data_IF_928430291944
#
_entry.id   IF_928430291944
#
_cell.length_a   1.000
_cell.length_b   1.000
_cell.length_c   1.000
_cell.angle_alpha   90.00
_cell.angle_beta   90.00
_cell.angle_gamma   90.00
#
_symmetry.space_group_name_H-M   'P 1'
#
loop_
_entity.id
_entity.type
_entity.pdbx_description
1 polymer ?
#
# COMPACT_ATOMS: atom_id res chain seq x y z
N UNK A 1 -10.65 4.78 -11.00
CA UNK A 1 -10.63 6.20 -10.82
C UNK A 1 -11.65 6.68 -11.42
N UNK A 2 -11.94 7.96 -11.49
CA UNK A 2 -13.18 8.81 -11.37
C UNK A 2 -12.65 10.36 -12.45
N UNK A 3 -13.17 10.90 -13.21
CA UNK A 3 -13.42 11.99 -13.77
C UNK A 3 -14.29 13.53 -13.44
N UNK A 4 -14.12 14.05 -12.56
CA UNK A 4 -15.45 15.11 -12.18
C UNK A 4 -15.19 16.31 -12.59
N UNK A 5 -16.16 17.26 -12.76
CA UNK A 5 -16.20 18.54 -12.56
C UNK A 5 -15.13 18.89 -10.96
N UNK A 6 -14.34 19.87 -11.28
CA UNK A 6 -13.69 20.29 -10.44
C UNK A 6 -14.35 21.27 -9.27
N UNK A 7 -14.83 20.92 -7.32
CA UNK A 7 -15.46 21.36 -6.58
C UNK A 7 -15.05 22.18 -5.86
N UNK A 8 -13.55 21.46 -5.89
CA UNK A 8 -12.99 22.30 -4.72
C UNK A 8 -12.86 21.34 -3.38
N UNK A 9 -13.47 19.82 -3.65
CA UNK A 9 -13.73 19.45 -2.14
C UNK A 9 -12.87 19.22 -1.22
N UNK A 10 -11.53 19.02 -1.66
CA UNK A 10 -10.51 18.74 -0.98
C UNK A 10 -8.79 18.91 -1.61
N UNK A 11 -7.65 19.44 -1.05
CA UNK A 11 -6.94 20.11 -1.87
C UNK A 11 -5.12 19.10 -1.40
N UNK A 12 -5.56 18.09 -0.26
CA UNK A 12 -4.58 17.09 -0.39
C UNK A 12 -4.27 16.16 -1.22
N UNK A 13 -3.31 15.53 -1.34
CA UNK A 13 -2.41 14.70 -2.23
C UNK A 13 -3.51 13.39 -2.24
N UNK A 14 -3.98 12.86 -0.97
CA UNK A 14 -5.12 11.95 -0.73
C UNK A 14 -5.24 12.12 0.79
N UNK A 15 -6.40 11.18 1.26
CA UNK A 15 -7.11 11.02 2.14
C UNK A 15 -7.86 9.69 2.54
N UNK A 16 -7.84 9.13 3.85
CA UNK A 16 -7.95 8.01 4.69
C UNK A 16 -9.59 7.77 4.74
N UNK A 17 -10.13 6.97 4.18
CA UNK A 17 -11.56 6.58 4.55
C UNK A 17 -11.76 5.91 5.68
N UNK A 18 -11.96 6.44 6.66
CA UNK A 18 -12.56 5.42 8.20
C UNK A 18 -13.91 5.20 8.25
N UNK A 19 -14.96 5.91 7.46
CA UNK A 19 -16.24 5.52 7.44
C UNK A 19 -16.68 4.21 7.34
N UNK A 20 -17.23 3.29 7.67
CA UNK A 20 -17.94 1.84 7.52
C UNK A 20 -19.03 1.72 6.93
N UNK A 21 -19.85 2.89 6.04
CA UNK A 21 -21.19 2.82 5.65
C UNK A 21 -20.24 2.48 4.01
N UNK A 22 -19.21 2.94 4.00
CA UNK A 22 -18.38 2.64 2.23
C UNK A 22 -17.21 1.59 2.46
N UNK A 23 -17.11 1.55 1.20
CA UNK A 23 -16.03 0.18 0.88
C UNK A 23 -14.59 1.12 0.39
N UNK A 24 -14.80 2.29 0.17
CA UNK A 24 -13.30 3.06 -0.33
C UNK A 24 -12.48 3.37 1.10
N UNK A 25 -11.78 2.54 0.61
CA UNK A 25 -10.06 2.86 1.93
C UNK A 25 -9.29 3.89 1.95
N UNK A 26 -9.49 4.78 0.56
CA UNK A 26 -8.19 5.34 0.22
C UNK A 26 -8.98 6.66 -1.05
N UNK A 27 -8.68 8.01 -1.04
CA UNK A 27 -9.55 8.55 -2.40
C UNK A 27 -7.83 9.57 -2.59
N UNK A 28 -7.29 9.96 -3.60
CA UNK A 28 -6.13 9.94 -4.04
C UNK A 28 -6.86 11.42 -5.16
N UNK A 29 -6.14 12.49 -4.70
CA UNK A 29 -6.43 13.04 -6.13
C UNK A 29 -5.09 14.17 -6.91
N UNK A 30 -5.19 13.59 -7.76
CA UNK A 30 -4.03 13.61 -8.70
C UNK A 30 -3.82 14.95 -9.54
N UNK A 31 -5.00 15.94 -9.57
CA UNK A 31 -4.74 17.06 -9.20
C UNK A 31 -3.71 18.27 -8.87
N UNK A 32 -4.28 17.26 -7.25
CA UNK A 32 -2.83 17.93 -6.39
C UNK A 32 -1.46 17.20 -6.32
N UNK A 33 -1.31 16.21 -6.82
CA UNK A 33 -0.17 15.97 -7.23
C UNK A 33 0.34 16.98 -8.37
N UNK A 34 -0.42 17.04 -9.24
CA UNK A 34 0.01 17.89 -10.26
C UNK A 34 -0.86 18.43 -11.18
N UNK A 35 -1.05 19.88 -12.15
CA UNK A 35 -2.63 20.32 -12.78
C UNK A 35 -1.34 19.91 -14.03
N UNK A 36 -0.79 18.92 -14.30
CA UNK A 36 -0.49 18.45 -15.72
C UNK A 36 -1.12 16.63 -15.62
N UNK A 37 -1.23 16.37 -14.81
CA UNK A 37 -1.93 15.16 -14.40
C UNK A 37 -3.48 15.20 -14.75
N UNK A 38 -4.17 16.17 -15.02
CA UNK A 38 -5.25 16.84 -15.66
C UNK A 38 -5.29 17.20 -16.30
N UNK A 39 -5.98 17.12 -18.00
CA UNK A 39 -5.53 17.79 -19.08
C UNK A 39 -6.62 19.06 -19.01
N UNK A 40 -7.65 18.97 -18.38
CA UNK A 40 -8.62 19.84 -18.44
C UNK A 40 -8.69 20.80 -17.30
N UNK A 41 -9.14 22.36 -16.71
CA UNK A 41 -8.39 23.01 -15.99
C UNK A 41 -9.97 23.01 -14.73
N UNK A 42 -11.06 22.78 -15.37
CA UNK A 42 -12.62 22.63 -14.90
C UNK A 42 -12.06 21.36 -14.05
N UNK A 43 -11.94 20.26 -14.60
CA UNK A 43 -11.45 18.97 -14.03
C UNK A 43 -10.64 18.40 -13.01
N UNK A 44 -10.88 17.20 -12.14
CA UNK A 44 -10.35 16.40 -11.16
C UNK A 44 -10.85 15.12 -11.43
N UNK A 45 -9.49 14.06 -10.77
CA UNK A 45 -9.35 12.74 -11.43
C UNK A 45 -8.98 12.24 -9.73
N UNK A 46 -10.17 11.76 -9.49
CA UNK A 46 -9.86 10.94 -7.94
C UNK A 46 -9.54 9.29 -8.04
N UNK A 47 -8.33 9.15 -7.35
CA UNK A 47 -8.22 7.91 -7.39
C UNK A 47 -8.83 7.03 -6.21
N UNK A 48 -9.98 5.65 -6.41
CA UNK A 48 -10.56 5.67 -5.09
C UNK A 48 -9.81 3.78 -4.61
N UNK A 49 -9.28 3.80 -3.99
CA UNK A 49 -8.72 2.28 -3.60
C UNK A 49 -9.60 1.65 -2.78
N UNK A 50 -9.85 0.44 -3.38
CA UNK A 50 -10.95 -1.04 -2.90
C UNK A 50 -9.92 -1.77 -2.24
N UNK A 51 -9.78 -2.38 -1.03
CA UNK A 51 -9.15 -3.71 -0.83
C UNK A 51 -10.30 -4.75 -1.05
N UNK A 52 -9.37 -5.76 -1.63
CA UNK A 52 -9.90 -6.79 -2.22
C UNK A 52 -9.43 -8.55 -1.97
N UNK A 53 -9.75 -9.24 -2.60
CA UNK A 53 -9.45 -10.73 -2.67
C UNK A 53 -9.56 -11.42 -4.21
N UNK A 54 -8.57 -11.96 -4.72
CA UNK A 54 -9.53 -12.64 -5.71
C UNK A 54 -10.65 -13.51 -5.79
N UNK A 55 -11.57 -13.47 -6.32
CA UNK A 55 -12.38 -14.56 -6.67
C UNK A 55 -14.28 -13.85 -5.35
N UNK A 56 -13.56 -12.66 -4.55
CA UNK A 56 -14.51 -11.68 -3.90
C UNK A 56 -15.64 -11.24 -5.02
N UNK A 57 -16.59 -10.58 -4.23
CA UNK A 57 -17.64 -9.67 -5.23
C UNK A 57 -17.22 -8.78 -5.21
N UNK A 58 -16.47 -7.91 -4.90
CA UNK A 58 -15.82 -6.77 -5.38
C UNK A 58 -14.63 -7.28 -6.39
N UNK A 59 -13.78 -7.95 -6.41
CA UNK A 59 -12.90 -8.43 -7.55
C UNK A 59 -13.61 -9.15 -8.99
N UNK A 60 -14.58 -9.55 -8.37
CA UNK A 60 -15.18 -10.38 -9.79
C UNK A 60 -16.14 -9.13 -10.53
N UNK A 61 -17.02 -8.07 -9.61
CA UNK A 61 -17.34 -7.19 -10.63
C UNK A 61 -17.52 -6.90 -11.57
N UNK A 62 -17.82 -5.80 -12.29
CA UNK A 62 -17.94 -5.42 -13.44
C UNK A 62 -17.16 -4.43 -13.33
N UNK A 63 -16.12 -3.83 -14.38
CA UNK A 63 -15.83 -2.38 -14.13
C UNK A 63 -16.90 -1.22 -14.14
N UNK A 64 -18.10 -1.59 -14.61
CA UNK A 64 -19.51 -0.39 -14.64
C UNK A 64 -19.98 -0.69 -12.92
N UNK A 65 -19.70 -2.04 -12.85
CA UNK A 65 -20.60 -1.71 -11.61
C UNK A 65 -19.33 -1.09 -10.35
N UNK A 66 -18.53 -1.51 -10.79
CA UNK A 66 -17.20 -0.55 -9.65
C UNK A 66 -17.17 0.94 -9.38
N UNK A 67 -17.72 1.24 -11.37
CA UNK A 67 -17.85 2.35 -11.23
C UNK A 67 -18.72 3.37 -10.90
N UNK A 68 -20.07 2.91 -11.13
CA UNK A 68 -21.08 3.26 -10.10
C UNK A 68 -20.88 3.10 -9.22
N UNK A 69 -20.44 1.98 -8.03
CA UNK A 69 -19.79 2.00 -7.05
C UNK A 69 -19.39 2.93 -6.11
N UNK A 70 -18.04 3.20 -6.85
CA UNK A 70 -17.49 4.39 -6.79
C UNK A 70 -18.05 5.80 -6.82
N UNK A 71 -19.36 6.17 -7.46
CA UNK A 71 -19.83 7.55 -7.50
C UNK A 71 -20.66 7.14 -6.70
N UNK A 72 -21.51 6.64 -6.17
CA UNK A 72 -22.41 5.94 -5.17
C UNK A 72 -21.89 6.57 -3.98
N UNK A 73 -20.38 5.85 -3.62
CA UNK A 73 -19.94 6.24 -2.35
C UNK A 73 -19.01 7.34 -1.87
N UNK A 74 -18.67 8.02 -3.12
CA UNK A 74 -18.10 9.51 -3.12
C UNK A 74 -18.92 10.33 -3.31
N UNK A 75 -20.13 10.39 -3.40
CA UNK A 75 -21.26 11.26 -3.24
C UNK A 75 -21.77 10.88 -1.37
N UNK A 76 -21.94 9.64 -0.89
CA UNK A 76 -22.10 9.59 0.31
C UNK A 76 -21.65 10.25 1.09
N UNK A 77 -20.16 10.31 1.07
CA UNK A 77 -19.22 11.34 1.67
C UNK A 77 -19.14 12.31 1.81
N UNK A 78 -19.80 12.58 0.60
CA UNK A 78 -19.55 14.33 0.65
C UNK A 78 -18.46 14.42 -0.77
N UNK A 79 -18.02 14.04 -1.19
CA UNK A 79 -16.92 14.19 -2.01
C UNK A 79 -16.86 14.69 -3.56
N UNK A 80 -18.57 14.24 -3.99
CA UNK A 80 -18.90 15.14 -4.95
C UNK A 80 -20.15 14.93 -5.35
N UNK A 81 -20.90 15.28 -6.42
CA UNK A 81 -22.33 15.60 -6.66
C UNK A 81 -23.30 14.51 -7.76
N UNK A 82 -23.96 14.40 -7.42
CA UNK A 82 -24.36 13.83 -8.69
C UNK A 82 -24.71 14.97 -10.07
N UNK A 83 -24.28 14.29 -10.95
CA UNK A 83 -24.05 14.62 -12.12
C UNK A 83 -22.70 15.59 -12.22
N UNK A 84 -21.59 15.62 -10.86
CA UNK A 84 -20.20 15.72 -11.60
C UNK A 84 -19.61 15.18 -12.27
N UNK A 85 -20.09 13.54 -11.88
CA UNK A 85 -19.25 12.70 -13.21
C UNK A 85 -19.05 12.90 -14.41
N UNK A 86 -18.04 12.83 -14.90
CA UNK A 86 -17.96 12.87 -16.65
C UNK A 86 -17.14 11.48 -17.28
N UNK A 87 -16.24 10.50 -16.77
CA UNK A 87 -16.18 9.42 -17.07
C UNK A 87 -15.32 8.54 -15.46
N UNK A 88 -15.19 6.96 -15.73
CA UNK A 88 -14.23 6.41 -14.99
C UNK A 88 -13.89 5.43 -15.70
N UNK A 89 -12.33 5.14 -15.11
CA UNK A 89 -11.72 3.61 -15.44
C UNK A 89 -11.65 2.56 -14.04
N UNK A 90 -11.45 1.14 -14.41
CA UNK A 90 -11.05 0.52 -13.13
C UNK A 90 -9.26 -0.29 -13.77
N UNK A 91 -8.69 -0.42 -12.87
CA UNK A 91 -7.40 -0.96 -12.88
C UNK A 91 -7.51 -1.99 -11.40
N UNK A 92 -7.25 -3.53 -11.99
CA UNK A 92 -7.45 -4.27 -10.64
C UNK A 92 -5.50 -4.64 -10.74
N UNK A 93 -4.95 -5.27 -9.12
CA UNK A 93 -3.68 -5.25 -9.19
C UNK A 93 -3.53 -6.53 -8.68
N UNK A 94 -3.01 -7.71 -9.20
CA UNK A 94 -2.90 -8.56 -8.64
C UNK A 94 -1.71 -8.54 -7.51
N UNK A 95 -2.07 -9.11 -6.32
CA UNK A 95 -0.56 -8.96 -5.73
C UNK A 95 -0.27 -7.62 -5.36
N UNK A 96 -1.17 -6.84 -5.06
CA UNK A 96 -0.55 -5.35 -4.50
C UNK A 96 -0.29 -5.40 -2.85
N UNK A 97 -0.91 -6.50 -2.16
CA UNK A 97 -0.15 -6.24 -1.30
C UNK A 97 0.26 -7.48 -0.40
N UNK A 98 1.96 -7.38 0.22
CA UNK A 98 2.07 -8.29 1.22
C UNK A 98 1.14 -9.01 2.32
N UNK A 99 0.27 -9.73 2.45
CA UNK A 99 -0.55 -10.06 3.97
C UNK A 99 0.48 -10.61 4.42
N UNK A 100 0.14 -9.83 5.72
CA UNK A 100 0.88 -10.78 7.41
C UNK A 100 0.13 -11.33 8.13
N UNK A 101 -0.06 -12.94 8.03
CA UNK A 101 -0.89 -13.39 8.62
C UNK A 101 0.10 -14.22 10.12
N UNK A 102 -0.34 -14.54 11.22
CA UNK A 102 0.17 -14.65 12.37
C UNK A 102 1.50 -15.50 12.15
N UNK A 103 1.77 -16.42 11.05
CA UNK A 103 2.89 -16.93 10.68
C UNK A 103 4.05 -16.53 9.73
N UNK A 104 3.52 -15.68 9.10
CA UNK A 104 3.86 -15.34 8.00
C UNK A 104 5.60 -15.20 8.06
N UNK A 105 6.08 -14.45 9.27
CA UNK A 105 7.55 -15.03 9.14
C UNK A 105 8.61 -15.99 9.61
N UNK A 106 8.01 -16.78 9.75
CA UNK A 106 7.90 -18.29 9.75
C UNK A 106 8.12 -18.85 8.36
N UNK A 107 7.16 -18.36 7.70
CA UNK A 107 6.69 -19.37 6.58
C UNK A 107 7.95 -18.66 5.45
N UNK A 108 8.05 -17.10 5.41
CA UNK A 108 9.04 -16.29 4.83
C UNK A 108 10.23 -16.69 4.89
N UNK A 109 10.91 -17.13 6.29
CA UNK A 109 12.11 -17.66 6.92
C UNK A 109 12.34 -18.71 5.99
N UNK A 110 11.21 -19.76 6.05
CA UNK A 110 11.55 -21.22 5.62
C UNK A 110 11.63 -21.23 3.85
N UNK A 111 10.75 -20.45 2.86
CA UNK A 111 11.06 -20.39 1.94
C UNK A 111 12.86 -20.04 1.44
N UNK A 112 12.80 -18.43 2.06
CA UNK A 112 14.19 -18.01 1.88
C UNK A 112 15.27 -19.05 2.39
N UNK A 113 15.60 -19.97 3.48
CA UNK A 113 16.09 -20.58 3.69
C UNK A 113 16.63 -21.97 2.59
N UNK A 114 15.18 -22.68 2.20
CA UNK A 114 15.59 -23.34 1.11
C UNK A 114 15.97 -23.06 -0.43
N UNK A 115 15.59 -21.61 -0.38
CA UNK A 115 16.28 -20.89 -1.65
C UNK A 115 17.74 -20.22 -1.62
N UNK A 116 18.13 -19.75 -0.45
CA UNK A 116 19.53 -19.30 -0.33
C UNK A 116 20.35 -20.95 -0.53
N UNK A 117 19.85 -21.95 0.16
CA UNK A 117 20.37 -23.60 0.24
C UNK A 117 20.62 -24.21 -1.29
N UNK A 118 19.26 -24.07 -1.93
CA UNK A 118 19.70 -24.54 -2.84
C UNK A 118 19.34 -24.07 -4.31
N UNK A 119 19.83 -22.53 -4.52
CA UNK A 119 19.52 -21.96 -5.63
C UNK A 119 20.27 -20.71 -5.40
N UNK A 120 21.49 -20.69 -4.99
CA UNK A 120 22.47 -19.87 -4.29
C UNK A 120 22.37 -18.16 -5.38
N UNK A 121 22.27 -18.62 -6.60
CA UNK A 121 22.43 -18.00 -8.01
C UNK A 121 20.81 -17.13 -7.68
N UNK A 122 19.75 -17.64 -7.22
CA UNK A 122 18.73 -16.53 -7.12
C UNK A 122 18.21 -15.54 -6.18
N UNK A 123 18.23 -14.12 -6.33
CA UNK A 123 18.01 -13.42 -5.73
C UNK A 123 16.77 -12.73 -5.59
N UNK A 124 16.21 -12.82 -4.48
CA UNK A 124 15.29 -12.11 -3.77
C UNK A 124 15.01 -10.50 -3.90
N UNK A 125 14.32 -9.40 -4.64
CA UNK A 125 14.23 -8.28 -4.11
C UNK A 125 13.25 -8.01 -4.34
N UNK A 126 12.67 -6.23 -4.08
CA UNK A 126 11.37 -5.87 -3.83
C UNK A 126 10.23 -6.39 -3.04
N UNK A 127 9.01 -5.83 -3.75
CA UNK A 127 7.77 -6.02 -2.78
C UNK A 127 7.42 -7.89 -2.81
N UNK A 128 7.02 -8.02 -3.65
CA UNK A 128 6.72 -9.39 -3.68
C UNK A 128 7.78 -10.68 -4.29
N UNK A 129 9.00 -10.20 -4.45
CA UNK A 129 10.02 -11.17 -4.30
C UNK A 129 10.45 -11.15 -2.95
N UNK A 130 10.54 -10.35 -2.01
CA UNK A 130 10.87 -10.44 -0.61
C UNK A 130 9.47 -10.71 0.12
N UNK A 131 8.21 -10.74 -0.06
CA UNK A 131 7.13 -10.76 0.13
C UNK A 131 7.38 -9.70 1.95
N UNK A 132 7.85 -8.35 1.38
CA UNK A 132 7.93 -7.07 2.28
C UNK A 132 7.13 -6.03 1.67
N UNK A 133 5.94 -5.83 2.49
CA UNK A 133 5.82 -4.05 2.13
C UNK A 133 6.80 -3.10 1.86
N UNK A 134 7.06 -2.50 0.87
CA UNK A 134 7.69 -2.17 0.20
C UNK A 134 7.24 -0.84 -0.71
N UNK A 135 7.73 0.32 -0.06
CA UNK A 135 7.67 1.36 -1.10
C UNK A 135 8.47 1.45 -2.60
N UNK A 136 8.46 2.10 -3.40
CA UNK A 136 9.37 2.29 -4.62
C UNK A 136 10.95 2.08 -4.34
N UNK A 137 11.24 3.28 -3.65
CA UNK A 137 12.67 3.35 -3.21
C UNK A 137 13.49 2.43 -2.47
N UNK A 138 12.24 1.69 -1.69
CA UNK A 138 13.10 0.43 -1.08
C UNK A 138 13.24 -0.60 -1.88
N UNK A 139 12.05 -0.53 -3.09
CA UNK A 139 12.48 -1.71 -3.89
C UNK A 139 13.40 -1.77 -5.06
N UNK A 140 13.37 -0.57 -5.03
CA UNK A 140 15.00 -0.09 -6.13
C UNK A 140 15.88 -0.61 -5.40
N UNK A 141 16.54 0.17 -4.56
CA UNK A 141 17.28 -0.21 -3.44
C UNK A 141 17.80 -1.59 -3.08
N UNK A 142 17.16 -2.61 -2.60
CA UNK A 142 17.16 -4.06 -2.69
C UNK A 142 17.82 -4.43 -3.81
N UNK A 143 17.48 -4.05 -5.25
CA UNK A 143 17.68 -4.48 -6.68
C UNK A 143 19.39 -3.81 -7.09
N UNK A 144 19.73 -2.57 -6.19
CA UNK A 144 20.76 -1.83 -6.36
C UNK A 144 21.82 -3.01 -5.78
N UNK A 145 21.69 -2.49 -4.44
CA UNK A 145 22.25 -3.71 -3.52
C UNK A 145 22.68 -5.14 -3.67
N UNK A 146 21.47 -5.86 -4.63
CA UNK A 146 21.24 -7.67 -5.02
C UNK A 146 22.74 -6.77 -6.11
N UNK A 147 22.72 -6.00 -6.61
CA UNK A 147 23.99 -6.15 -7.85
C UNK A 147 25.38 -5.83 -7.93
N UNK A 148 25.50 -5.11 -6.21
CA UNK A 148 26.62 -4.98 -5.78
C UNK A 148 27.11 -6.38 -5.45
N UNK A 149 26.26 -6.92 -4.40
CA UNK A 149 26.88 -8.49 -3.82
C UNK A 149 26.94 -9.49 -5.21
N UNK A 150 26.39 -9.36 -6.33
CA UNK A 150 26.77 -9.92 -7.42
C UNK A 150 28.15 -9.61 -8.11
N UNK A 151 28.05 -8.38 -8.40
CA UNK A 151 29.71 -7.62 -8.48
C UNK A 151 30.66 -8.17 -7.86
N UNK A 152 30.46 -8.14 -6.17
CA UNK A 152 31.18 -8.54 -5.22
C UNK A 152 31.49 -10.40 -5.55
N UNK A 153 30.93 -10.79 -5.38
CA UNK A 153 30.97 -12.28 -5.66
C UNK A 153 31.00 -12.60 -3.68
N UNK A 154 30.06 -11.54 -3.38
CA UNK A 154 30.07 -12.29 -2.31
C UNK A 154 28.89 -11.28 -1.55
N UNK A 155 28.62 -11.81 0.02
CA UNK A 155 27.38 -11.36 0.64
C UNK A 155 27.98 -9.95 1.16
N UNK A 156 27.88 -9.13 0.78
CA UNK A 156 28.46 -7.71 1.18
C UNK A 156 27.30 -6.82 1.98
N UNK A 157 25.67 -6.61 1.13
CA UNK A 157 24.42 -6.70 1.92
C UNK A 157 23.68 -7.30 2.64
N UNK A 158 23.51 -7.58 3.87
CA UNK A 158 21.68 -7.60 4.00
C UNK A 158 21.10 -7.65 3.16
N UNK A 159 19.92 -7.85 1.84
CA UNK A 159 19.12 -6.76 1.70
C UNK A 159 17.83 -7.13 2.02
N UNK A 160 17.73 -7.86 3.33
CA UNK A 160 16.55 -8.30 4.21
C UNK A 160 16.33 -6.72 5.44
N UNK A 161 17.48 -5.93 5.64
CA UNK A 161 17.57 -4.76 6.22
C UNK A 161 16.95 -3.55 5.61
N UNK A 162 17.55 -4.16 4.19
CA UNK A 162 16.65 -2.51 3.81
C UNK A 162 15.01 -2.51 4.04
N UNK A 163 14.66 -1.29 4.68
CA UNK A 163 13.46 -0.96 5.37
C UNK A 163 13.58 -0.51 6.86
N UNK A 164 14.66 -0.96 7.54
CA UNK A 164 14.98 -0.30 8.89
C UNK A 164 15.36 0.77 9.42
N UNK A 165 15.74 1.54 8.39
CA UNK A 165 15.86 3.08 8.36
C UNK A 165 14.99 3.85 7.71
N UNK A 166 13.43 3.53 7.78
CA UNK A 166 13.21 4.48 7.22
C UNK A 166 12.33 5.14 8.84
N UNK A 167 13.05 5.70 9.23
CA UNK A 167 12.10 6.60 10.34
C UNK A 167 10.93 6.92 9.70
N UNK A 168 9.74 6.46 9.91
CA UNK A 168 8.61 7.27 9.85
C UNK A 168 8.64 8.35 10.27
N UNK A 169 8.28 9.74 10.01
CA UNK A 169 8.35 11.00 10.38
C UNK A 169 6.80 11.01 11.52
N UNK A 170 5.84 9.78 11.01
CA UNK A 170 5.26 10.10 12.14
C UNK A 170 5.22 9.08 13.21
N UNK A 171 6.04 8.31 13.53
CA UNK A 171 6.58 7.83 14.66
C UNK A 171 7.20 8.51 16.32
N UNK A 172 6.39 8.46 17.15
CA UNK A 172 7.67 8.95 17.95
C UNK A 172 8.69 8.67 18.28
N UNK A 173 9.33 9.02 19.48
CA UNK A 173 10.69 8.25 19.72
C UNK A 173 10.75 6.74 20.33
N UNK A 174 10.20 5.66 19.41
CA UNK A 174 10.05 4.64 19.79
C UNK A 174 10.80 3.68 18.69
N UNK A 175 11.59 4.07 17.82
CA UNK A 175 12.42 3.52 16.46
C UNK A 175 13.58 3.10 16.62
N UNK A 176 14.46 2.68 18.17
CA UNK A 176 15.95 2.41 18.13
C UNK A 176 15.52 0.90 18.80
N UNK A 177 14.77 0.29 17.93
CA UNK A 177 14.91 -1.47 17.84
C UNK A 177 15.37 -2.02 16.51
N UNK A 178 16.95 -1.56 16.16
CA UNK A 178 17.33 -1.74 14.43
C UNK A 178 18.06 -3.44 14.51
N UNK A 179 17.59 -3.84 15.82
CA UNK A 179 18.42 -5.24 15.12
C UNK A 179 16.82 -6.59 15.48
N UNK A 180 15.99 -6.49 14.63
CA UNK A 180 15.37 -6.96 14.29
C UNK A 180 15.55 -7.98 13.31
N UNK A 181 14.49 -9.09 12.71
CA UNK A 181 14.90 -9.48 11.33
C UNK A 181 14.85 -8.93 10.08
N UNK A 182 14.43 -7.54 10.62
CA UNK A 182 13.76 -6.51 9.28
C UNK A 182 12.44 -7.13 8.64
N UNK A 183 11.87 -7.60 9.15
CA UNK A 183 10.36 -8.00 8.62
C UNK A 183 9.26 -7.37 9.93
N UNK A 184 8.24 -7.26 9.64
CA UNK A 184 7.35 -6.46 10.60
C UNK A 184 6.96 -7.33 11.60
N UNK A 185 5.93 -6.81 12.48
CA UNK A 185 5.53 -7.15 13.84
C UNK A 185 3.98 -7.19 13.32
N UNK A 186 3.28 -8.65 14.22
CA UNK A 186 1.92 -8.73 13.74
C UNK A 186 1.51 -8.42 14.87
N UNK A 187 0.16 -7.91 15.32
CA UNK A 187 -0.58 -7.10 15.38
C UNK A 187 -1.11 -8.72 16.83
N UNK A 188 -1.43 -9.25 18.08
CA UNK A 188 -1.68 -9.77 18.92
C UNK A 188 -2.76 -10.22 19.12
N UNK A 189 -3.63 -10.69 19.28
CA UNK A 189 -5.28 -10.28 20.60
C UNK A 189 -4.49 -10.15 22.00
N UNK A 190 -5.35 -8.95 22.25
CA UNK A 190 -4.68 -8.68 24.02
C UNK A 190 -5.68 -9.25 24.86
N UNK A 191 -5.16 -10.23 25.24
CA UNK A 191 -5.88 -10.82 26.43
C UNK A 191 -6.38 -10.45 27.40
N UNK A 192 -6.05 -9.63 27.87
CA UNK A 192 -6.67 -8.53 28.62
C UNK A 192 -7.18 -7.42 28.66
N UNK A 193 -8.32 -6.63 29.26
CA UNK A 193 -8.11 -5.00 28.81
C UNK A 193 -7.40 -3.93 28.93
N UNK A 194 -6.73 -3.43 27.87
CA UNK A 194 -5.63 -2.63 28.17
C UNK A 194 -5.99 -1.07 29.00
N UNK A 195 -5.65 -0.79 30.31
CA UNK A 195 -5.67 0.40 31.02
C UNK A 195 -5.51 1.56 29.56
N UNK A 196 -6.11 2.23 29.81
CA UNK A 196 -6.45 2.88 28.93
C UNK A 196 -5.68 4.32 29.26
N UNK A 197 -4.72 5.31 28.57
CA UNK A 197 -3.95 6.19 29.15
C UNK A 197 -5.42 7.11 29.84
N UNK A 198 -4.96 8.06 30.98
CA UNK A 198 -5.66 8.98 31.71
C UNK A 198 -6.17 9.86 30.11
N UNK A 199 -7.51 10.92 29.96
CA UNK A 199 -8.04 11.75 29.28
C UNK A 199 -7.10 12.88 30.13
N UNK A 200 -6.69 13.63 29.06
CA UNK A 200 -5.58 14.71 29.52
C UNK A 200 -6.34 16.01 29.29
#
# INVERSE_FOLDING_TARGET
MLILKDRQMFDDNWIYIHDPSVKVGRVQNFRSWSPEMVPEADKVCYGLEYFCFEHDGLWDSSDNDLIELAKRELVQIGLAREGDFVDGCVVRQKKAYPVYDDDYARHVATIRQELDSRYPNLHLVGRNGMHKYNNQDHAMMTAMLCVENILADTKLYDLWQVNSDAEYHEAGPAAEEATGPGLRLVPTRVVAAPELAPEA
#
